data_IF_144785961967
#
_entry.id   IF_144785961967
#
_cell.length_a   1.000
_cell.length_b   1.000
_cell.length_c   1.000
_cell.angle_alpha   90.00
_cell.angle_beta   90.00
_cell.angle_gamma   90.00
#
_symmetry.space_group_name_H-M   'P 1'
#
loop_
_entity.id
_entity.type
_entity.pdbx_description
1 polymer ?
#
# COMPACT_ATOMS: atom_id res chain seq x y z
N UNK A 1 -9.68 11.38 -11.88
CA UNK A 1 -10.32 11.74 -10.76
C UNK A 1 -11.67 10.58 -10.75
N UNK A 2 -11.56 9.94 -10.22
CA UNK A 2 -12.85 8.55 -9.97
C UNK A 2 -13.70 9.71 -9.24
N UNK A 3 -15.11 10.07 -9.94
CA UNK A 3 -15.80 10.69 -9.41
C UNK A 3 -16.56 9.53 -8.09
N UNK A 4 -16.16 9.40 -6.92
CA UNK A 4 -16.25 8.26 -5.81
C UNK A 4 -17.85 8.12 -5.71
N UNK A 5 -19.05 8.94 -6.07
CA UNK A 5 -20.34 9.61 -5.75
C UNK A 5 -21.06 9.17 -6.87
N UNK A 6 -20.83 8.86 -8.40
CA UNK A 6 -21.65 8.11 -9.04
C UNK A 6 -22.27 7.13 -9.18
N UNK A 7 -21.50 5.94 -9.63
CA UNK A 7 -21.50 4.52 -10.32
C UNK A 7 -21.72 3.66 -9.07
N UNK A 8 -20.15 3.89 -8.25
CA UNK A 8 -20.69 3.09 -6.98
C UNK A 8 -21.30 3.21 -6.07
N UNK A 9 -22.11 4.20 -5.70
CA UNK A 9 -22.86 4.35 -4.56
C UNK A 9 -24.09 3.62 -5.36
N UNK A 10 -24.53 3.67 -6.32
CA UNK A 10 -25.78 2.81 -6.76
C UNK A 10 -25.39 1.28 -6.76
N UNK A 11 -23.84 0.84 -6.83
CA UNK A 11 -23.87 -0.91 -6.54
C UNK A 11 -23.97 -1.15 -4.93
N UNK A 12 -23.45 -0.05 -4.19
CA UNK A 12 -23.60 -0.36 -2.83
C UNK A 12 -24.57 -0.18 -2.54
N UNK A 13 -25.71 0.38 -2.60
CA UNK A 13 -27.27 0.53 -2.28
C UNK A 13 -28.06 -0.43 -2.39
N UNK A 14 -27.47 -1.22 -3.98
CA UNK A 14 -27.71 -2.21 -4.34
C UNK A 14 -27.48 -3.59 -2.51
N UNK A 15 -26.52 -3.53 -2.50
CA UNK A 15 -25.81 -4.50 -1.54
C UNK A 15 -26.14 -4.48 -0.24
N UNK A 16 -26.69 -2.87 0.26
CA UNK A 16 -26.67 -2.63 1.45
C UNK A 16 -26.13 -3.39 2.67
N UNK A 17 -24.78 -2.89 2.68
CA UNK A 17 -23.65 -3.56 3.37
C UNK A 17 -23.68 -3.09 4.96
N UNK A 18 -23.25 -3.79 5.78
CA UNK A 18 -23.12 -2.92 7.00
C UNK A 18 -22.38 -2.01 7.63
N UNK A 19 -21.05 -2.68 7.26
CA UNK A 19 -19.88 -1.90 7.30
C UNK A 19 -19.23 -2.18 5.43
N UNK A 20 -18.38 -0.92 5.46
CA UNK A 20 -17.47 -0.98 3.92
C UNK A 20 -15.89 -0.19 4.49
N UNK A 21 -14.93 -1.17 3.89
CA UNK A 21 -13.32 -1.46 3.88
C UNK A 21 -13.00 -0.50 2.67
N UNK A 22 -12.47 0.56 2.94
CA UNK A 22 -12.01 1.33 2.01
C UNK A 22 -10.09 1.05 2.25
N UNK A 23 -9.56 1.10 1.02
CA UNK A 23 -8.23 0.55 1.01
C UNK A 23 -7.37 1.40 0.00
N UNK A 24 -5.71 1.93 0.56
CA UNK A 24 -5.48 2.25 -0.34
C UNK A 24 -4.91 1.26 -2.31
N UNK A 25 -4.70 1.97 -2.59
CA UNK A 25 -4.20 0.89 -3.76
C UNK A 25 -2.97 1.08 -4.00
N UNK A 26 -1.96 1.89 -3.38
CA UNK A 26 -0.29 2.21 -3.72
C UNK A 26 0.66 2.10 -2.23
N UNK A 27 -0.15 0.93 -1.45
CA UNK A 27 0.09 1.06 -0.20
C UNK A 27 1.06 -0.78 -0.05
N UNK A 28 1.91 -1.14 0.51
CA UNK A 28 2.85 -2.61 0.76
C UNK A 28 2.35 -2.52 1.84
N UNK A 29 1.51 -3.89 2.19
CA UNK A 29 1.32 -4.40 3.34
C UNK A 29 0.49 -6.03 3.72
N UNK A 30 0.31 -6.35 4.66
CA UNK A 30 -0.42 -7.85 5.25
C UNK A 30 -1.23 -7.14 6.11
N UNK A 31 -2.62 -7.04 6.32
CA UNK A 31 -2.91 -6.83 7.60
C UNK A 31 -4.42 -7.73 7.14
N UNK A 32 -4.84 -8.45 8.58
CA UNK A 32 -6.40 -9.12 8.85
C UNK A 32 -7.39 -8.23 9.07
N UNK A 33 -7.79 -8.05 8.09
CA UNK A 33 -9.45 -6.90 8.11
C UNK A 33 -10.48 -7.30 9.20
N UNK A 34 -10.58 -9.03 9.49
CA UNK A 34 -11.71 -9.16 10.32
C UNK A 34 -11.34 -8.90 11.41
N UNK A 35 -9.95 -9.01 11.84
CA UNK A 35 -9.61 -8.16 13.40
C UNK A 35 -9.54 -6.71 13.12
N UNK A 36 -9.70 -5.83 12.50
CA UNK A 36 -9.80 -4.49 11.86
C UNK A 36 -11.43 -4.11 12.34
N UNK A 37 -11.96 -5.36 11.83
CA UNK A 37 -13.57 -4.86 11.73
C UNK A 37 -13.78 -5.49 12.95
N UNK A 38 -13.48 -6.57 13.94
CA UNK A 38 -13.84 -6.79 15.36
C UNK A 38 -13.77 -5.87 16.22
N UNK A 39 -12.41 -4.76 16.06
CA UNK A 39 -12.19 -3.69 16.66
C UNK A 39 -13.36 -2.59 16.52
N UNK A 40 -13.73 -2.54 15.23
CA UNK A 40 -14.49 -1.65 15.18
C UNK A 40 -16.25 -1.59 15.55
N UNK A 41 -16.58 -3.03 15.81
CA UNK A 41 -17.83 -3.74 16.46
C UNK A 41 -17.71 -3.56 17.70
N UNK A 42 -16.37 -4.03 18.75
CA UNK A 42 -16.49 -3.49 20.05
C UNK A 42 -16.26 -2.50 20.11
N UNK A 43 -15.98 -1.02 20.20
CA UNK A 43 -15.83 0.05 19.60
C UNK A 43 -17.36 0.90 19.46
N UNK A 44 -18.20 0.14 18.67
CA UNK A 44 -19.18 0.74 18.26
C UNK A 44 -18.68 1.68 17.53
N UNK A 45 -17.89 1.37 16.76
CA UNK A 45 -17.33 2.77 16.34
C UNK A 45 -18.41 3.28 14.89
N UNK A 46 -18.15 4.84 14.30
CA UNK A 46 -18.74 4.69 13.15
C UNK A 46 -17.67 4.82 11.73
N UNK A 47 -16.34 5.15 12.39
CA UNK A 47 -15.30 5.41 11.30
C UNK A 47 -13.95 4.70 12.43
N UNK A 48 -13.65 3.70 11.67
CA UNK A 48 -12.37 2.97 12.50
C UNK A 48 -11.16 3.50 11.40
N UNK A 49 -9.95 4.54 11.59
CA UNK A 49 -9.26 4.61 10.42
C UNK A 49 -7.65 3.44 11.45
N UNK A 50 -7.16 2.96 10.42
CA UNK A 50 -5.66 1.96 10.20
C UNK A 50 -4.47 3.08 10.58
N UNK A 51 -3.61 2.83 12.05
CA UNK A 51 -2.83 4.14 11.80
C UNK A 51 -1.50 2.85 12.24
N UNK A 52 -0.18 3.54 12.08
CA UNK A 52 0.63 3.17 12.57
C UNK A 52 1.41 4.47 12.71
N UNK A 53 2.60 4.27 13.86
CA UNK A 53 3.45 4.88 14.10
C UNK A 53 4.66 5.25 13.40
N UNK A 54 4.88 6.43 13.02
CA UNK A 54 6.08 6.63 11.98
C UNK A 54 6.94 7.61 12.51
N UNK A 55 8.24 7.97 11.83
CA UNK A 55 9.35 8.61 12.56
C UNK A 55 8.78 10.32 12.13
N UNK A 56 8.80 11.45 13.36
CA UNK A 56 8.15 12.63 13.37
C UNK A 56 8.30 13.27 12.16
N UNK A 57 9.78 13.33 10.95
CA UNK A 57 10.22 13.87 10.19
C UNK A 57 9.63 13.59 8.80
N UNK A 58 8.86 12.03 8.54
CA UNK A 58 8.10 11.85 7.70
C UNK A 58 6.36 11.76 7.98
N UNK A 59 6.44 12.21 9.21
CA UNK A 59 4.98 12.73 9.42
C UNK A 59 3.87 13.90 8.37
N UNK A 60 4.71 14.81 8.48
CA UNK A 60 4.48 15.80 7.89
C UNK A 60 3.30 15.00 5.65
N UNK A 61 4.26 13.57 5.68
CA UNK A 61 3.70 13.41 4.14
C UNK A 61 2.27 12.56 4.28
N UNK A 62 1.56 12.17 5.68
CA UNK A 62 0.46 11.66 5.67
C UNK A 62 -0.61 12.18 6.78
N UNK A 63 -1.55 11.61 6.51
CA UNK A 63 -2.80 12.19 7.43
C UNK A 63 -2.61 11.52 9.07
N UNK A 64 -2.30 12.78 10.01
CA UNK A 64 -1.71 12.55 11.23
C UNK A 64 -2.91 12.73 12.23
N UNK A 65 -3.01 11.44 12.86
CA UNK A 65 -4.07 11.25 14.01
C UNK A 65 -3.52 11.56 15.67
N UNK A 66 -4.93 12.08 16.01
CA UNK A 66 -4.50 12.22 17.34
C UNK A 66 -5.64 11.67 18.14
N UNK A 67 -5.03 10.55 19.24
CA UNK A 67 -6.10 9.89 19.83
C UNK A 67 -5.69 9.88 21.35
N UNK A 68 -7.18 9.50 21.99
CA UNK A 68 -6.54 8.83 23.65
C UNK A 68 -6.15 7.93 23.71
N UNK A 69 -6.25 7.53 25.01
CA UNK A 69 -5.91 6.27 25.67
C UNK A 69 -6.60 5.32 25.33
N UNK A 70 -8.01 5.62 25.33
CA UNK A 70 -9.44 4.48 24.54
C UNK A 70 -9.16 4.34 22.78
N UNK A 71 -8.17 4.87 22.50
CA UNK A 71 -8.19 4.86 21.15
C UNK A 71 -9.22 5.89 20.28
N UNK A 72 -9.91 6.85 21.09
CA UNK A 72 -10.92 6.99 20.62
C UNK A 72 -9.73 8.63 19.56
N UNK A 73 -10.44 8.89 18.56
CA UNK A 73 -9.68 10.36 17.87
C UNK A 73 -10.19 11.84 18.08
N UNK A 74 -9.65 12.70 18.69
CA UNK A 74 -9.57 13.66 18.97
C UNK A 74 -9.57 14.62 18.21
N UNK A 75 -8.27 14.21 17.22
CA UNK A 75 -8.15 15.43 15.88
C UNK A 75 -7.20 14.34 14.99
N UNK A 76 -7.80 14.97 13.54
CA UNK A 76 -7.06 14.48 12.39
C UNK A 76 -7.11 15.85 11.31
N UNK A 77 -5.43 15.38 11.18
CA UNK A 77 -4.31 16.76 10.49
C UNK A 77 -4.12 15.87 8.89
N UNK A 78 -4.52 16.71 8.31
CA UNK A 78 -4.16 16.13 6.70
C UNK A 78 -2.97 16.80 6.50
N UNK A 79 -2.10 16.21 6.58
CA UNK A 79 -0.24 16.42 5.71
C UNK A 79 0.52 17.82 6.58
N UNK A 80 -0.11 17.53 7.68
CA UNK A 80 0.59 19.13 8.83
C UNK A 80 1.58 19.22 8.41
N UNK A 81 2.23 20.45 8.26
CA UNK A 81 3.69 20.74 8.75
C UNK A 81 4.10 20.62 9.69
N UNK A 82 3.80 21.12 11.11
CA UNK A 82 4.46 20.62 12.15
C UNK A 82 3.06 19.52 12.81
N UNK A 83 3.40 18.15 12.61
CA UNK A 83 2.81 17.49 12.99
C UNK A 83 2.72 17.21 14.79
N UNK A 84 1.93 17.16 15.51
CA UNK A 84 1.38 16.88 16.86
C UNK A 84 1.17 15.03 16.96
N UNK A 85 1.44 14.57 16.56
CA UNK A 85 0.93 12.74 16.68
C UNK A 85 2.25 12.22 15.77
N UNK A 86 2.61 11.14 16.19
CA UNK A 86 3.64 10.00 15.40
C UNK A 86 2.56 9.05 14.52
N UNK A 87 1.32 8.91 14.82
CA UNK A 87 0.35 8.00 14.15
C UNK A 87 -0.16 8.60 13.19
N UNK A 88 0.40 7.81 11.48
CA UNK A 88 0.11 8.27 11.01
C UNK A 88 -0.76 6.94 10.07
N UNK A 89 -1.93 7.64 9.48
CA UNK A 89 -3.21 7.28 8.81
C UNK A 89 -2.64 5.88 7.53
N UNK A 90 -3.09 5.65 7.91
CA UNK A 90 -2.37 4.14 6.56
C UNK A 90 -2.98 4.54 5.31
N UNK A 91 -4.67 5.06 5.13
CA UNK A 91 -5.20 5.20 3.80
C UNK A 91 -5.86 4.10 3.91
N UNK A 92 -6.37 3.48 5.23
CA UNK A 92 -7.22 1.65 5.76
C UNK A 92 -8.44 2.49 6.39
N UNK A 93 -10.01 2.58 5.73
CA UNK A 93 -10.88 2.80 6.65
C UNK A 93 -11.83 1.72 7.03
N UNK A 94 -12.66 1.76 7.80
CA UNK A 94 -13.84 1.01 7.94
C UNK A 94 -14.69 1.91 8.43
N UNK A 95 -16.01 2.17 7.75
CA UNK A 95 -17.14 2.68 8.08
C UNK A 95 -18.03 2.21 8.37
N UNK A 96 -19.24 2.37 9.25
CA UNK A 96 -20.12 1.84 9.26
C UNK A 96 -21.18 2.88 7.98
N UNK A 97 -22.07 1.94 7.34
CA UNK A 97 -22.35 1.94 5.53
C UNK A 97 -23.68 3.45 6.01
N UNK A 98 -24.05 3.14 6.85
CA UNK A 98 -25.28 4.65 6.88
C UNK A 98 -24.41 5.63 7.12
N UNK A 99 -23.13 5.74 7.97
CA UNK A 99 -22.16 7.28 8.19
C UNK A 99 -21.58 7.52 6.56
N UNK A 100 -21.10 6.71 6.20
CA UNK A 100 -20.62 6.87 5.02
C UNK A 100 -20.96 7.23 3.94
N UNK A 101 -22.26 6.96 3.68
CA UNK A 101 -23.68 7.07 2.77
C UNK A 101 -23.76 8.74 3.08
N UNK A 102 -24.08 9.09 4.34
CA UNK A 102 -24.59 10.01 4.93
C UNK A 102 -23.47 11.00 4.34
N UNK A 103 -22.18 11.15 4.42
CA UNK A 103 -20.85 11.58 4.42
C UNK A 103 -20.83 12.03 2.98
N UNK A 104 -20.97 11.05 1.95
CA UNK A 104 -20.86 10.87 0.65
C UNK A 104 -22.01 11.41 0.15
N UNK A 105 -23.11 11.51 0.78
CA UNK A 105 -24.19 12.64 -0.09
C UNK A 105 -24.05 14.10 0.36
N UNK A 106 -23.80 14.86 1.51
CA UNK A 106 -23.55 16.04 2.00
C UNK A 106 -22.07 16.00 1.33
N UNK A 107 -21.29 15.74 0.60
CA UNK A 107 -20.05 15.65 0.03
C UNK A 107 -20.37 16.09 -1.92
N UNK A 108 -21.31 15.51 -2.12
CA UNK A 108 -21.55 15.36 -3.24
C UNK A 108 -21.34 16.46 -4.43
N UNK A 109 -21.43 17.52 -3.98
CA UNK A 109 -21.01 18.47 -5.18
C UNK A 109 -19.62 18.99 -4.48
N UNK A 110 -18.79 18.23 -4.14
CA UNK A 110 -17.38 18.72 -3.91
C UNK A 110 -16.80 17.99 -4.72
N UNK A 111 -15.89 19.16 -5.33
CA UNK A 111 -14.81 18.88 -6.91
C UNK A 111 -13.67 17.70 -5.92
N UNK A 112 -13.24 16.86 -6.68
CA UNK A 112 -12.46 15.81 -6.02
C UNK A 112 -12.65 15.87 -4.66
N UNK A 113 -13.59 15.15 -4.36
CA UNK A 113 -13.76 14.44 -2.51
C UNK A 113 -13.18 13.58 -2.60
N UNK A 114 -12.36 14.30 -1.41
CA UNK A 114 -10.78 12.69 -0.80
C UNK A 114 -11.63 12.73 0.26
N UNK A 115 -10.91 11.27 0.74
CA UNK A 115 -11.12 11.14 1.82
C UNK A 115 -10.65 11.47 3.65
N UNK A 116 -9.48 12.38 3.37
CA UNK A 116 -8.61 12.69 4.43
C UNK A 116 -8.80 14.24 4.27
N UNK A 117 -8.89 14.39 3.07
CA UNK A 117 -9.50 16.47 3.21
C UNK A 117 -11.03 16.70 3.64
N UNK A 118 -12.04 15.66 2.86
CA UNK A 118 -13.23 15.97 3.13
C UNK A 118 -14.18 14.92 3.76
N UNK A 119 -13.92 13.92 3.82
CA UNK A 119 -15.03 12.74 4.24
C UNK A 119 -14.43 12.69 5.70
N UNK A 120 -13.44 12.63 6.36
CA UNK A 120 -12.80 12.33 7.83
C UNK A 120 -13.21 13.48 8.52
N UNK A 121 -12.30 14.46 8.00
CA UNK A 121 -13.33 16.30 8.93
C UNK A 121 -14.37 15.93 8.80
N UNK A 122 -15.36 15.75 7.79
CA UNK A 122 -16.87 15.61 8.02
C UNK A 122 -17.48 14.96 8.88
N UNK A 123 -16.90 13.57 8.89
CA UNK A 123 -17.40 12.87 9.96
C UNK A 123 -16.82 13.45 11.65
N UNK A 124 -15.63 13.80 12.06
CA UNK A 124 -15.47 14.51 12.57
C UNK A 124 -16.42 15.96 13.47
N UNK A 125 -16.47 16.61 12.30
CA UNK A 125 -17.18 17.60 12.83
C UNK A 125 -18.46 17.39 12.82
N UNK A 126 -18.86 16.36 12.25
CA UNK A 126 -20.70 15.72 13.06
C UNK A 126 -20.50 14.70 13.87
N UNK A 127 -19.45 15.03 14.88
CA UNK A 127 -19.78 14.04 16.32
C UNK A 127 -19.26 12.79 16.04
N UNK A 128 -19.01 11.81 14.96
CA UNK A 128 -18.84 10.83 14.43
C UNK A 128 -17.94 9.98 15.56
N UNK A 129 -18.11 8.86 16.43
CA UNK A 129 -17.70 7.96 16.78
C UNK A 129 -16.34 7.39 16.12
N UNK A 130 -15.10 8.25 16.07
CA UNK A 130 -14.14 8.03 15.37
C UNK A 130 -13.15 6.92 16.34
N UNK A 131 -12.03 6.10 15.81
CA UNK A 131 -11.28 5.49 16.55
C UNK A 131 -10.17 5.06 15.81
N UNK A 132 -8.74 4.72 16.27
CA UNK A 132 -7.72 4.69 15.39
C UNK A 132 -7.27 3.14 15.95
N UNK A 133 -7.10 2.36 15.10
CA UNK A 133 -6.49 0.98 15.21
C UNK A 133 -5.21 0.72 14.79
N UNK A 134 -4.66 0.85 15.62
CA UNK A 134 -2.83 0.82 15.61
C UNK A 134 -2.42 -0.76 15.50
N UNK A 135 -2.15 -0.62 13.87
CA UNK A 135 -1.20 -1.65 12.92
C UNK A 135 0.17 -2.26 13.85
N UNK A 136 -0.05 -3.25 13.79
CA UNK A 136 1.57 -4.07 14.07
C UNK A 136 1.84 -4.99 12.86
N UNK A 137 2.66 -4.52 11.63
CA UNK A 137 2.89 -5.26 11.08
C UNK A 137 3.68 -4.34 10.00
N UNK A 138 4.31 -4.65 8.71
CA UNK A 138 5.04 -4.02 7.90
C UNK A 138 4.26 -3.38 7.09
N UNK A 139 4.84 -2.20 6.93
CA UNK A 139 3.64 -0.90 6.23
C UNK A 139 4.49 -0.27 5.06
N UNK A 140 4.24 0.21 4.48
CA UNK A 140 5.05 0.71 3.17
C UNK A 140 4.74 1.57 2.29
N UNK A 141 4.67 2.81 2.43
CA UNK A 141 3.52 4.07 0.89
C UNK A 141 4.86 4.30 0.18
N UNK A 142 4.88 3.54 -1.17
CA UNK A 142 5.66 3.93 -2.84
C UNK A 142 5.12 4.87 -3.17
N UNK A 143 4.37 5.86 -2.93
CA UNK A 143 4.32 6.88 -3.81
C UNK A 143 5.04 7.91 -4.05
N UNK A 144 7.09 7.88 -3.74
CA UNK A 144 7.78 8.30 -4.25
C UNK A 144 8.41 7.47 -4.97
N UNK A 145 9.49 7.44 -6.07
CA UNK A 145 10.63 6.24 -6.84
C UNK A 145 11.49 5.88 -5.68
N UNK A 146 11.84 6.73 -4.25
CA UNK A 146 12.75 6.28 -3.92
C UNK A 146 12.20 5.31 -2.73
N UNK A 147 11.36 5.41 -2.21
CA UNK A 147 10.40 4.16 -1.33
C UNK A 147 9.92 3.22 -2.23
N UNK A 148 9.63 3.27 -3.31
CA UNK A 148 9.59 2.16 -4.22
C UNK A 148 10.72 1.21 -3.91
N UNK A 149 11.81 1.87 -4.34
CA UNK A 149 13.02 1.46 -4.69
C UNK A 149 13.26 0.93 -3.68
N UNK A 150 13.47 1.28 -2.37
CA UNK A 150 13.43 0.86 -1.00
C UNK A 150 13.16 -0.24 -0.72
N UNK A 151 11.74 -0.29 -0.86
CA UNK A 151 10.71 -1.28 -0.66
C UNK A 151 10.88 -3.02 -1.69
N UNK A 152 11.10 -2.53 -3.05
CA UNK A 152 11.91 -3.28 -3.62
C UNK A 152 13.11 -4.47 -3.25
N UNK A 153 14.48 -3.48 -2.78
CA UNK A 153 15.42 -3.64 -1.95
C UNK A 153 15.05 -4.62 -0.90
N UNK A 154 14.04 -4.10 0.25
CA UNK A 154 14.39 -4.71 1.26
C UNK A 154 13.41 -6.59 0.84
N UNK A 155 13.35 -6.87 -0.17
CA UNK A 155 13.10 -8.06 -0.85
C UNK A 155 14.06 -9.03 -1.21
N UNK A 156 14.88 -8.42 -1.29
CA UNK A 156 16.10 -9.29 -1.53
C UNK A 156 17.03 -9.02 -0.52
N UNK A 157 16.69 -8.80 0.52
CA UNK A 157 17.43 -8.65 2.03
C UNK A 157 17.58 -9.95 2.53
N UNK A 158 18.54 -10.74 3.10
CA UNK A 158 18.59 -12.01 3.96
C UNK A 158 17.58 -12.57 4.63
N UNK A 159 17.03 -11.59 5.55
CA UNK A 159 15.61 -11.71 5.96
C UNK A 159 14.39 -10.45 5.56
N UNK A 160 13.61 -10.56 4.82
CA UNK A 160 12.81 -9.04 4.76
C UNK A 160 12.22 -9.59 5.53
N UNK A 161 11.94 -8.63 5.91
CA UNK A 161 10.56 -7.94 6.78
C UNK A 161 9.63 -8.39 6.14
N UNK A 162 8.89 -7.82 4.95
CA UNK A 162 7.93 -8.45 4.33
C UNK A 162 8.18 -9.65 3.54
N UNK A 163 7.85 -10.78 4.16
CA UNK A 163 7.82 -12.37 3.26
C UNK A 163 6.76 -12.45 2.42
N UNK A 164 7.26 -12.64 1.25
CA UNK A 164 6.40 -13.20 0.03
C UNK A 164 6.64 -14.25 0.15
N UNK A 165 7.14 -15.45 0.65
CA UNK A 165 7.46 -16.84 0.81
C UNK A 165 6.43 -17.80 1.85
N UNK A 166 5.67 -16.34 2.40
CA UNK A 166 4.48 -16.79 3.49
C UNK A 166 3.48 -17.88 3.12
N UNK A 167 3.34 -19.05 4.00
CA UNK A 167 2.85 -20.52 3.15
C UNK A 167 1.29 -20.28 3.22
N UNK A 168 0.81 -19.83 4.72
CA UNK A 168 -0.11 -19.54 4.87
C UNK A 168 -0.67 -18.53 4.68
N UNK A 169 -0.02 -17.13 4.40
CA UNK A 169 -0.81 -16.13 3.86
C UNK A 169 -0.25 -15.39 2.28
N UNK A 170 -0.53 -16.07 1.08
CA UNK A 170 -0.44 -15.56 0.32
C UNK A 170 -0.44 -14.73 -0.29
N UNK A 171 -0.12 -14.15 -0.86
CA UNK A 171 -0.58 -12.88 -1.94
C UNK A 171 -0.57 -12.96 -3.51
N UNK A 172 -2.24 -13.11 -3.82
CA UNK A 172 -3.25 -13.68 -4.77
C UNK A 172 -2.89 -12.56 -6.42
N UNK A 173 -2.29 -12.61 -7.17
CA UNK A 173 -2.34 -11.89 -8.22
C UNK A 173 -2.64 -12.44 -9.29
N UNK A 174 -2.48 -11.75 -10.83
CA UNK A 174 -3.41 -12.35 -11.88
C UNK A 174 -1.80 -13.11 -12.40
N UNK A 175 -1.83 -14.56 -12.63
CA UNK A 175 -0.80 -15.24 -12.98
C UNK A 175 -0.76 -15.54 -14.73
N UNK A 176 -0.26 -15.14 -15.97
CA UNK A 176 -0.48 -15.19 -17.12
C UNK A 176 0.34 -16.71 -16.98
N UNK A 177 0.26 -17.77 -17.78
CA UNK A 177 1.24 -18.73 -18.05
C UNK A 177 2.52 -18.08 -18.93
N UNK A 178 3.51 -18.03 -18.15
CA UNK A 178 4.92 -17.61 -19.37
C UNK A 178 5.40 -18.82 -18.63
N UNK A 179 6.87 -18.70 -19.67
CA UNK A 179 7.79 -19.95 -19.49
C UNK A 179 8.66 -19.64 -18.25
N UNK A 180 9.38 -20.91 -17.86
CA UNK A 180 10.26 -20.67 -16.87
C UNK A 180 11.65 -19.87 -16.78
N UNK A 181 11.86 -19.34 -15.76
CA UNK A 181 13.25 -18.16 -16.24
C UNK A 181 14.69 -19.33 -16.56
N UNK A 182 15.52 -18.82 -17.15
CA UNK A 182 16.56 -19.53 -17.66
C UNK A 182 18.08 -18.51 -17.56
N UNK A 183 18.29 -19.21 -17.32
CA UNK A 183 19.72 -18.39 -16.74
C UNK A 183 20.78 -19.18 -17.56
N UNK A 184 21.46 -18.90 -18.56
CA UNK A 184 22.52 -19.30 -19.55
C UNK A 184 23.90 -19.74 -18.92
N UNK A 185 24.79 -20.34 -19.62
CA UNK A 185 26.18 -20.83 -19.06
C UNK A 185 26.94 -19.38 -19.26
N UNK A 186 27.25 -18.88 -18.32
CA UNK A 186 28.37 -17.42 -17.96
C UNK A 186 27.21 -16.35 -17.86
N UNK A 187 26.01 -16.74 -17.12
CA UNK A 187 25.38 -16.26 -16.53
C UNK A 187 25.42 -16.20 -15.16
N UNK A 188 24.86 -15.17 -14.21
CA UNK A 188 25.08 -15.17 -12.80
C UNK A 188 23.80 -14.42 -12.10
N UNK A 189 23.59 -15.20 -11.04
CA UNK A 189 22.33 -14.06 -10.15
C UNK A 189 22.63 -14.72 -8.61
N UNK A 190 22.89 -13.38 -8.43
CA UNK A 190 23.27 -13.13 -6.67
C UNK A 190 22.05 -12.44 -5.81
N UNK A 191 21.35 -12.31 -5.17
CA UNK A 191 20.88 -11.52 -3.84
C UNK A 191 20.04 -11.12 -4.71
N UNK A 192 18.57 -11.67 -5.54
CA UNK A 192 17.77 -10.97 -6.40
C UNK A 192 16.71 -11.78 -6.71
N UNK A 193 15.33 -11.13 -6.76
CA UNK A 193 14.01 -11.69 -7.77
C UNK A 193 13.82 -11.75 -8.80
N UNK A 194 13.65 -12.80 -9.28
CA UNK A 194 13.15 -12.56 -11.10
C UNK A 194 12.07 -13.26 -11.29
N UNK A 195 11.21 -12.52 -12.12
CA UNK A 195 10.27 -12.77 -12.76
C UNK A 195 10.25 -14.21 -13.59
N UNK A 196 9.03 -15.08 -13.72
CA UNK A 196 8.83 -16.04 -14.96
C UNK A 196 9.17 -15.33 -15.88
N UNK A 197 9.55 -16.07 -17.40
CA UNK A 197 9.87 -15.63 -18.80
C UNK A 197 11.05 -15.17 -19.20
N UNK A 198 12.10 -14.84 -18.42
CA UNK A 198 13.32 -14.09 -17.93
C UNK A 198 14.67 -15.26 -18.84
N UNK A 199 14.87 -14.17 -19.47
CA UNK A 199 16.48 -14.79 -19.95
C UNK A 199 18.01 -14.33 -19.42
N UNK A 200 18.82 -14.74 -18.61
CA UNK A 200 20.05 -14.24 -18.13
C UNK A 200 21.17 -14.65 -19.09
N UNK A 201 21.76 -14.45 -19.47
CA UNK A 201 23.09 -14.19 -20.38
C UNK A 201 24.21 -12.89 -19.52
N UNK A 202 24.12 -12.32 -18.39
CA UNK A 202 24.77 -11.54 -17.49
C UNK A 202 24.87 -11.47 -16.39
N UNK A 203 25.05 -10.43 -16.01
CA UNK A 203 25.19 -10.53 -14.47
C UNK A 203 24.83 -10.17 -13.31
N UNK A 204 23.58 -10.34 -12.77
CA UNK A 204 22.33 -9.49 -11.52
C UNK A 204 22.92 -9.90 -10.42
N UNK A 205 22.70 -8.80 -9.13
CA UNK A 205 23.18 -8.25 -8.08
C UNK A 205 21.66 -7.50 -7.36
N UNK A 206 21.65 -8.05 -6.30
CA UNK A 206 21.06 -7.27 -5.54
C UNK A 206 19.91 -6.57 -6.49
N UNK A 207 19.32 -7.46 -7.56
CA UNK A 207 18.18 -6.24 -8.11
C UNK A 207 16.69 -7.18 -7.88
N UNK A 208 15.81 -6.39 -8.64
CA UNK A 208 14.53 -7.11 -8.82
C UNK A 208 14.11 -6.65 -10.02
N UNK A 209 13.94 -7.58 -10.54
CA UNK A 209 13.84 -8.35 -12.09
C UNK A 209 12.58 -8.94 -12.58
N UNK A 210 11.68 -8.24 -13.36
CA UNK A 210 10.06 -8.14 -14.19
C UNK A 210 10.08 -9.47 -14.66
N UNK A 211 9.09 -10.00 -15.18
CA UNK A 211 8.63 -11.21 -16.13
C UNK A 211 9.29 -10.53 -17.19
N UNK A 212 9.58 -11.63 -18.01
CA UNK A 212 10.08 -11.43 -20.11
C UNK A 212 11.23 -10.77 -19.91
N UNK A 213 11.99 -10.56 -19.01
CA UNK A 213 13.00 -9.13 -19.22
C UNK A 213 13.97 -10.60 -20.12
N UNK A 214 14.74 -9.80 -20.93
CA UNK A 214 16.32 -10.19 -21.62
C UNK A 214 17.62 -9.71 -20.93
N UNK A 215 18.41 -10.19 -20.17
CA UNK A 215 19.80 -9.87 -20.04
C UNK A 215 20.58 -9.83 -21.10
N UNK A 216 21.70 -9.33 -22.01
CA UNK A 216 22.23 -9.61 -22.70
C UNK A 216 24.17 -10.30 -22.37
N UNK A 217 24.62 -10.62 -22.98
CA UNK A 217 26.01 -11.28 -22.82
C UNK A 217 26.61 -9.73 -22.35
N UNK A 218 27.55 -10.35 -21.07
CA UNK A 218 28.40 -9.28 -20.48
C UNK A 218 27.75 -8.15 -19.98
N UNK A 219 26.01 -7.94 -19.86
CA UNK A 219 25.52 -6.55 -18.92
C UNK A 219 25.80 -7.44 -17.47
N UNK A 220 25.82 -5.83 -16.63
CA UNK A 220 25.92 -6.36 -15.50
C UNK A 220 24.95 -5.34 -14.72
N UNK A 221 23.92 -5.53 -14.24
CA UNK A 221 22.63 -5.00 -13.25
C UNK A 221 22.84 -5.46 -11.80
N UNK A 222 23.11 -4.16 -10.99
CA UNK A 222 22.95 -4.06 -9.50
C UNK A 222 22.05 -2.84 -9.21
N UNK A 223 21.64 -3.40 -7.69
CA UNK A 223 21.06 -2.48 -7.17
C UNK A 223 19.92 -1.64 -7.79
N UNK A 224 19.34 -2.19 -8.59
CA UNK A 224 18.25 -1.68 -9.79
C UNK A 224 17.06 -2.79 -9.73
N UNK A 225 15.96 -2.30 -9.94
CA UNK A 225 14.52 -2.30 -10.71
C UNK A 225 14.37 -2.48 -12.00
N UNK A 226 13.99 -3.89 -12.70
CA UNK A 226 13.95 -3.78 -14.01
C UNK A 226 12.07 -4.25 -14.03
N UNK A 227 11.79 -3.18 -14.96
CA UNK A 227 10.37 -3.75 -14.86
C UNK A 227 9.98 -5.04 -16.02
N UNK A 228 8.90 -5.42 -16.03
CA UNK A 228 8.35 -6.52 -16.81
C UNK A 228 8.67 -6.28 -18.55
N UNK A 229 9.09 -7.23 -19.52
CA UNK A 229 9.17 -7.04 -20.70
C UNK A 229 10.47 -6.19 -21.54
N UNK A 230 11.67 -5.88 -20.52
CA UNK A 230 12.50 -4.90 -20.98
C UNK A 230 13.65 -5.75 -21.54
N UNK A 231 13.97 -5.46 -22.42
CA UNK A 231 15.33 -5.55 -23.20
C UNK A 231 16.86 -4.94 -23.29
N UNK A 232 17.54 -6.23 -22.05
CA UNK A 232 19.09 -5.23 -21.71
C UNK A 232 20.09 -5.58 -22.80
N UNK A 233 20.94 -5.35 -23.39
CA UNK A 233 21.88 -5.66 -24.46
C UNK A 233 22.92 -6.27 -24.05
N UNK A 234 23.54 -6.37 -25.09
CA UNK A 234 25.29 -7.19 -24.52
C UNK A 234 26.06 -5.81 -23.80
N UNK A 235 27.23 -6.17 -22.81
CA UNK A 235 27.98 -5.05 -22.05
C UNK A 235 27.19 -3.72 -21.76
N UNK A 236 25.64 -3.78 -21.64
CA UNK A 236 25.22 -2.69 -20.69
C UNK A 236 26.15 -2.67 -19.00
N UNK A 237 25.72 -2.04 -18.80
CA UNK A 237 25.75 -1.83 -16.80
C UNK A 237 24.39 -0.92 -16.48
N UNK A 238 23.68 -1.32 -15.78
CA UNK A 238 22.58 -0.70 -14.64
C UNK A 238 23.39 -0.74 -13.46
N UNK A 239 23.06 0.21 -12.71
CA UNK A 239 23.55 0.41 -11.58
C UNK A 239 22.86 1.63 -10.81
N UNK A 240 22.19 1.55 -9.93
CA UNK A 240 21.06 2.13 -8.99
C UNK A 240 20.34 3.18 -10.17
#
# INVERSE_FOLDING_TARGET
SCSLVGSEMCIRDRYNPEYVLILSGDHIYKMDYEVMLDFHKENNADVTIATMPVPIEEASRFGIVIADDDKRINAFEEKPVHPRSKLAAMGIYIFSWPVLKEALLALKDQENCDFGKHVIPYCFENDRRMFAYEFNGYWKDVGTLGSYWEANMELVDLIPEFNLYEEYWKIYTKNDAIEPLYIAKGGHVERSIMGEGCECYGHVEHSVIGANVKIGRGAVIRDSIIMCDTEIGSNVTIDK
#
